data_IF_081368936304
#
_entry.id   IF_081368936304
#
_cell.length_a   1.000
_cell.length_b   1.000
_cell.length_c   1.000
_cell.angle_alpha   90.00
_cell.angle_beta   90.00
_cell.angle_gamma   90.00
#
_symmetry.space_group_name_H-M   'P 1'
#
loop_
_entity.id
_entity.type
_entity.pdbx_description
1 polymer ?
#
# COMPACT_ATOMS: atom_id res chain seq x y z
N UNK A 1 0.75 15.57 -2.93
CA UNK A 1 1.64 15.18 -1.89
C UNK A 1 1.30 15.79 -0.37
N UNK A 2 1.86 17.09 -0.37
CA UNK A 2 2.15 17.98 1.03
C UNK A 2 1.02 18.47 1.08
N UNK A 3 -0.08 19.02 -0.14
CA UNK A 3 -1.35 19.53 0.61
C UNK A 3 -2.18 18.69 0.63
N UNK A 4 -1.97 17.63 0.24
CA UNK A 4 -2.84 16.84 0.35
C UNK A 4 -2.45 15.46 1.73
N UNK A 5 -1.64 15.95 2.35
CA UNK A 5 -1.39 15.18 3.70
C UNK A 5 -1.11 13.82 3.30
N UNK A 6 -0.33 13.24 1.94
CA UNK A 6 -0.38 11.93 1.42
C UNK A 6 1.08 11.58 1.88
N UNK A 7 1.40 10.60 2.35
CA UNK A 7 3.14 10.07 2.85
C UNK A 7 3.98 9.17 1.95
N UNK A 8 2.98 8.36 1.32
CA UNK A 8 3.54 7.80 0.11
C UNK A 8 2.58 7.45 -1.04
N UNK A 9 3.43 7.40 -1.92
CA UNK A 9 2.50 7.19 -3.23
C UNK A 9 3.33 6.13 -4.60
N UNK A 10 2.60 5.34 -5.10
CA UNK A 10 2.67 4.32 -6.14
C UNK A 10 2.13 4.30 -7.54
N UNK A 11 3.04 3.83 -8.55
CA UNK A 11 2.04 3.23 -9.71
C UNK A 11 1.87 1.85 -9.56
N UNK A 12 2.79 1.19 -9.29
CA UNK A 12 2.49 -0.44 -9.63
C UNK A 12 2.50 -1.32 -8.29
N UNK A 13 2.07 -2.07 -7.87
CA UNK A 13 1.55 -3.53 -7.14
C UNK A 13 2.13 -4.57 -7.59
N UNK A 14 2.92 -5.73 -6.90
CA UNK A 14 3.46 -6.82 -7.70
C UNK A 14 3.31 -7.67 -6.10
N UNK A 15 3.23 -9.44 -6.74
CA UNK A 15 3.37 -10.84 -5.66
C UNK A 15 4.91 -10.49 -5.58
N UNK A 16 5.47 -10.88 -3.96
CA UNK A 16 7.23 -11.26 -4.32
C UNK A 16 7.29 -12.51 -4.74
N UNK A 17 8.40 -12.69 -4.87
CA UNK A 17 8.20 -14.23 -5.27
C UNK A 17 9.01 -14.69 -3.34
N UNK A 18 7.93 -15.46 -2.96
CA UNK A 18 7.73 -16.06 -1.44
C UNK A 18 9.47 -16.80 -0.94
N UNK A 19 10.19 -17.31 -2.24
CA UNK A 19 11.13 -17.67 -1.77
C UNK A 19 12.57 -16.90 -1.55
N UNK A 20 12.31 -15.55 -2.02
CA UNK A 20 13.35 -14.67 -1.54
C UNK A 20 13.18 -13.82 0.14
N UNK A 21 11.67 -14.06 0.63
CA UNK A 21 10.75 -13.61 1.91
C UNK A 21 10.81 -14.54 2.53
N UNK A 22 11.16 -16.24 2.38
CA UNK A 22 10.53 -17.28 3.67
C UNK A 22 10.51 -16.74 4.98
N UNK A 23 11.34 -15.94 5.61
CA UNK A 23 10.83 -14.98 6.81
C UNK A 23 10.92 -13.99 7.42
N UNK A 24 10.49 -13.68 6.30
CA UNK A 24 10.21 -11.81 6.55
C UNK A 24 8.80 -11.76 7.24
N UNK A 25 8.10 -12.57 6.95
CA UNK A 25 6.81 -12.31 7.61
C UNK A 25 6.64 -12.54 9.17
N UNK A 26 7.36 -13.78 9.70
CA UNK A 26 7.16 -13.81 10.84
C UNK A 26 8.54 -13.34 11.65
N UNK A 27 9.36 -12.87 11.20
CA UNK A 27 10.09 -11.43 11.68
C UNK A 27 9.28 -10.73 12.13
N UNK A 28 9.04 -9.74 10.85
CA UNK A 28 7.87 -9.03 11.06
C UNK A 28 6.78 -9.13 12.40
N UNK A 29 6.10 -10.24 12.35
CA UNK A 29 5.14 -10.35 13.16
C UNK A 29 5.36 -10.56 14.63
N UNK A 30 7.41 -10.98 14.85
CA UNK A 30 7.33 -10.67 16.34
C UNK A 30 8.12 -9.52 16.30
N UNK A 31 8.47 -8.52 15.57
CA UNK A 31 8.78 -7.37 15.61
C UNK A 31 7.46 -6.41 16.30
N UNK A 32 6.16 -6.91 15.33
CA UNK A 32 4.61 -5.84 15.64
C UNK A 32 4.71 -6.79 17.73
N UNK A 33 5.00 -8.03 17.81
CA UNK A 33 4.19 -8.58 19.22
C UNK A 33 5.27 -7.87 20.20
N UNK A 34 6.69 -7.30 20.09
CA UNK A 34 7.37 -6.81 20.63
C UNK A 34 7.06 -5.00 20.88
N UNK A 35 6.88 -4.59 19.86
CA UNK A 35 6.73 -3.08 19.55
C UNK A 35 5.19 -2.83 19.41
N UNK A 36 4.39 -3.34 19.99
CA UNK A 36 2.61 -3.34 19.88
C UNK A 36 2.38 -1.57 19.18
N UNK A 37 2.98 -0.80 20.23
CA UNK A 37 2.48 0.77 20.37
C UNK A 37 3.19 1.73 19.04
N UNK A 38 4.01 0.56 18.25
CA UNK A 38 4.69 1.52 17.21
C UNK A 38 3.85 1.36 15.52
N UNK A 39 2.83 0.34 16.04
CA UNK A 39 2.00 -0.22 15.19
C UNK A 39 0.71 0.55 15.35
N UNK A 40 0.07 1.48 13.75
CA UNK A 40 -0.69 2.15 13.59
C UNK A 40 -2.10 1.48 14.14
N UNK A 41 -2.98 1.66 15.20
CA UNK A 41 -4.41 1.63 15.03
C UNK A 41 -5.25 1.43 13.80
N UNK A 42 -5.54 2.36 12.91
CA UNK A 42 -6.02 2.84 11.78
C UNK A 42 -4.75 2.32 10.73
N UNK A 43 -4.38 0.94 10.75
CA UNK A 43 -3.47 0.58 8.88
C UNK A 43 -4.55 0.16 8.35
N UNK A 44 -3.83 -0.24 7.13
CA UNK A 44 -4.23 -1.43 6.37
C UNK A 44 -3.52 -2.46 6.12
N UNK A 45 -2.94 -2.84 6.62
CA UNK A 45 -2.79 -4.26 6.87
C UNK A 45 -3.25 -6.01 5.71
N UNK A 46 -4.88 -5.59 5.55
CA UNK A 46 -5.79 -5.79 4.75
C UNK A 46 -4.67 -5.63 3.05
N UNK A 47 -4.14 -5.39 2.85
CA UNK A 47 -3.32 -4.91 1.67
C UNK A 47 -2.25 -6.06 1.41
N UNK A 48 -1.52 -6.25 2.11
CA UNK A 48 -0.44 -7.45 2.23
C UNK A 48 -1.01 -8.74 3.27
N UNK A 49 -1.88 -8.79 3.45
CA UNK A 49 -2.92 -10.09 4.31
C UNK A 49 -4.06 -10.42 4.25
N UNK A 50 -4.34 -11.22 3.44
CA UNK A 50 -5.91 -11.92 3.60
C UNK A 50 -6.72 -12.29 4.49
N UNK A 51 -5.49 -12.76 5.56
CA UNK A 51 -6.25 -13.83 6.82
C UNK A 51 -6.08 -12.63 8.04
N UNK A 52 -6.48 -11.12 7.87
CA UNK A 52 -6.02 -10.25 9.43
C UNK A 52 -4.87 -10.65 10.00
N UNK A 53 -3.59 -10.63 9.05
CA UNK A 53 -2.19 -10.16 9.52
C UNK A 53 -1.77 -12.10 9.54
N UNK A 54 -2.12 -13.16 9.77
CA UNK A 54 -1.38 -14.60 9.88
C UNK A 54 -0.41 -15.16 9.16
N UNK A 55 -0.43 -14.45 7.68
CA UNK A 55 0.07 -14.65 6.86
C UNK A 55 0.34 -13.48 5.37
N UNK A 56 1.44 -13.54 4.95
CA UNK A 56 1.73 -12.38 4.05
C UNK A 56 1.64 -12.56 2.80
N UNK A 57 0.30 -12.11 1.79
CA UNK A 57 0.19 -12.70 0.72
C UNK A 57 0.93 -12.33 -0.56
N UNK A 58 2.03 -11.75 -0.31
CA UNK A 58 3.27 -11.55 -0.80
C UNK A 58 2.95 -10.21 -1.54
N UNK A 59 1.82 -9.31 -1.52
CA UNK A 59 1.76 -8.14 -1.95
C UNK A 59 2.90 -7.08 -1.84
N UNK A 60 3.13 -6.29 -2.27
CA UNK A 60 4.06 -5.07 -2.70
C UNK A 60 4.15 -3.93 -3.51
N UNK A 61 3.88 -2.80 -2.76
CA UNK A 61 4.39 -1.64 -4.00
C UNK A 61 5.81 -1.90 -4.69
N UNK A 62 5.57 -2.04 -6.06
CA UNK A 62 6.87 -1.80 -6.72
C UNK A 62 7.92 -0.47 -6.35
N UNK A 63 8.87 -0.78 -5.67
CA UNK A 63 9.79 0.50 -5.28
C UNK A 63 10.52 0.90 -6.24
N UNK A 64 10.63 0.30 -7.58
CA UNK A 64 11.47 1.17 -9.20
C UNK A 64 10.64 2.39 -9.04
N UNK A 65 9.51 2.87 -8.54
CA UNK A 65 8.40 4.25 -8.61
C UNK A 65 8.04 4.40 -7.36
N UNK A 66 8.47 5.36 -6.74
CA UNK A 66 7.91 6.02 -5.45
C UNK A 66 8.23 7.59 -5.04
N UNK A 67 6.96 7.67 -4.62
CA UNK A 67 7.00 9.55 -4.12
C UNK A 67 6.81 9.35 -2.52
N UNK A 68 8.06 9.14 -1.83
CA UNK A 68 7.74 8.97 -0.37
C UNK A 68 8.48 9.89 0.63
N UNK A 69 7.10 10.96 1.32
CA UNK A 69 8.03 11.90 2.42
C UNK A 69 9.64 11.16 2.85
N UNK A 70 10.27 12.32 3.12
CA UNK A 70 11.79 12.00 3.25
C UNK A 70 12.15 12.67 4.53
N UNK A 71 11.27 13.98 4.87
CA UNK A 71 12.19 15.04 5.23
C UNK A 71 11.77 14.83 6.59
N UNK A 72 12.92 15.58 7.24
CA UNK A 72 13.04 16.47 8.46
C UNK A 72 13.43 17.94 7.91
N UNK A 73 12.37 18.51 8.53
CA UNK A 73 12.22 20.15 8.53
C UNK A 73 12.74 20.87 9.90
N UNK A 74 13.73 20.35 10.38
CA UNK A 74 14.36 21.38 11.52
C UNK A 74 14.42 22.96 11.36
N UNK A 75 13.18 23.23 11.58
CA UNK A 75 12.84 25.13 11.42
C UNK A 75 11.87 25.48 11.55
N UNK A 76 10.45 24.46 11.33
CA UNK A 76 8.93 24.64 11.50
C UNK A 76 8.33 24.54 12.18
N UNK A 77 8.78 24.73 14.00
CA UNK A 77 7.50 24.65 14.68
C UNK A 77 5.93 24.62 13.88
N UNK A 78 5.10 23.59 14.28
CA UNK A 78 3.58 24.35 14.28
C UNK A 78 3.45 23.44 12.89
N UNK A 79 3.21 22.51 12.16
CA UNK A 79 2.16 21.40 12.16
C UNK A 79 2.55 20.09 11.62
N UNK A 80 2.21 19.08 12.35
CA UNK A 80 2.60 17.45 12.23
C UNK A 80 2.95 17.16 10.84
N UNK A 81 4.41 17.14 10.54
CA UNK A 81 4.66 16.42 9.54
C UNK A 81 5.18 15.03 9.56
N UNK A 82 4.23 14.51 9.10
CA UNK A 82 4.60 12.83 9.19
C UNK A 82 5.75 12.41 8.49
N UNK A 83 6.57 12.35 8.99
CA UNK A 83 7.97 11.76 8.45
C UNK A 83 7.76 10.10 8.66
N UNK A 84 8.21 9.41 7.62
CA UNK A 84 7.96 8.03 7.46
C UNK A 84 9.35 7.62 7.69
N UNK A 85 9.80 7.47 6.74
CA UNK A 85 11.42 6.63 6.62
C UNK A 85 12.33 7.29 7.31
N UNK A 86 12.13 8.83 8.09
CA UNK A 86 13.03 8.98 9.55
C UNK A 86 12.30 9.13 10.63
N UNK A 87 11.29 8.38 10.35
CA UNK A 87 10.65 8.32 12.14
C UNK A 87 11.20 7.06 12.63
N UNK A 88 10.70 6.80 14.42
CA UNK A 88 11.12 5.98 15.34
C UNK A 88 10.86 4.85 15.10
N UNK A 89 9.68 4.96 14.44
CA UNK A 89 9.05 3.44 13.89
C UNK A 89 9.62 2.61 12.99
N UNK A 90 9.87 3.39 11.61
CA UNK A 90 10.27 2.69 10.70
C UNK A 90 12.00 2.18 10.74
N UNK A 91 13.05 3.60 11.59
CA UNK A 91 14.12 3.17 12.07
C UNK A 91 14.21 1.43 12.95
N UNK A 92 13.37 1.70 13.64
CA UNK A 92 13.20 0.76 14.69
C UNK A 92 13.09 -1.05 14.43
N UNK A 93 11.96 -0.78 12.84
CA UNK A 93 11.73 -1.78 12.21
C UNK A 93 12.71 -2.17 11.31
N UNK A 94 13.63 -1.36 11.01
CA UNK A 94 14.84 -1.51 9.91
C UNK A 94 15.83 -2.03 10.44
N UNK A 95 16.33 -1.70 11.53
CA UNK A 95 17.30 -2.16 12.88
C UNK A 95 17.08 -3.52 13.23
N UNK A 96 15.54 -3.78 13.43
CA UNK A 96 14.84 -4.91 13.94
C UNK A 96 15.23 -6.28 13.04
N UNK A 97 15.05 -6.20 11.04
CA UNK A 97 15.05 -6.62 10.01
C UNK A 97 17.27 -7.21 10.31
N UNK A 98 17.51 -5.62 10.47
CA UNK A 98 18.94 -5.90 10.41
C UNK A 98 19.47 -6.89 10.66
N UNK A 99 19.36 -6.89 12.33
CA UNK A 99 19.36 -8.02 12.66
C UNK A 99 19.78 -9.11 12.93
N UNK A 100 18.82 -9.69 12.11
CA UNK A 100 18.35 -11.18 11.75
C UNK A 100 18.89 -11.25 10.57
N UNK A 101 19.52 -10.49 9.26
CA UNK A 101 20.95 -11.02 8.96
C UNK A 101 19.82 -11.15 7.44
N UNK A 102 18.60 -10.99 7.45
CA UNK A 102 17.61 -11.99 6.47
C UNK A 102 17.68 -11.01 4.92
N UNK A 103 18.40 -9.48 4.95
CA UNK A 103 18.75 -9.13 3.84
C UNK A 103 19.85 -10.21 3.50
N UNK A 104 21.00 -10.66 3.92
CA UNK A 104 22.07 -11.65 3.44
C UNK A 104 21.80 -12.98 3.39
N UNK A 105 21.11 -13.65 3.89
CA UNK A 105 20.88 -14.97 4.54
C UNK A 105 19.69 -15.69 3.25
N UNK A 106 18.48 -14.25 3.16
CA UNK A 106 17.90 -14.80 2.28
C UNK A 106 18.17 -13.69 1.26
N UNK A 107 17.10 -12.97 0.60
CA UNK A 107 16.77 -11.88 -0.38
C UNK A 107 15.90 -10.94 -0.42
N UNK A 108 15.76 -10.38 0.87
CA UNK A 108 14.54 -8.95 0.96
C UNK A 108 15.25 -8.12 0.33
N UNK A 109 14.23 -7.83 -0.34
CA UNK A 109 14.33 -6.83 -1.18
C UNK A 109 13.96 -5.25 -0.60
N UNK A 110 13.82 -4.05 -0.89
CA UNK A 110 13.59 -3.08 -0.68
C UNK A 110 11.54 -3.00 -0.65
N UNK A 111 11.26 -3.11 -2.11
CA UNK A 111 10.20 -3.09 -1.87
C UNK A 111 8.98 -3.73 -1.55
N UNK A 112 9.04 -5.03 -1.03
CA UNK A 112 8.64 -5.70 0.10
C UNK A 112 8.83 -4.99 1.74
N UNK A 113 9.69 -5.03 1.76
CA UNK A 113 10.11 -3.89 3.30
C UNK A 113 9.27 -2.61 3.27
N UNK A 114 9.12 -1.97 2.61
CA UNK A 114 8.66 -0.34 2.28
C UNK A 114 7.07 -0.80 2.37
N UNK A 115 7.00 -1.91 1.95
CA UNK A 115 5.18 -2.04 1.68
C UNK A 115 4.65 -2.33 3.15
N UNK A 116 5.31 -3.13 3.39
CA UNK A 116 5.13 -3.78 5.07
C UNK A 116 5.21 -2.68 5.98
N UNK A 117 6.15 -2.20 6.28
CA UNK A 117 6.20 -0.98 6.73
C UNK A 117 4.97 -0.01 6.44
N UNK A 118 4.97 0.39 4.99
CA UNK A 118 3.47 1.68 5.17
C UNK A 118 2.30 0.58 5.39
N UNK A 119 2.06 -0.54 5.19
CA UNK A 119 0.73 -1.08 5.93
C UNK A 119 0.52 -1.15 7.11
N UNK A 120 1.65 -1.20 8.12
CA UNK A 120 1.97 -1.46 9.48
C UNK A 120 1.55 0.09 10.08
N UNK A 121 2.39 1.03 9.69
CA UNK A 121 2.69 2.38 10.22
C UNK A 121 1.73 3.66 9.63
N UNK A 122 1.61 3.74 8.52
CA UNK A 122 0.31 3.96 7.97
C UNK A 122 -1.06 4.08 7.94
N UNK A 123 -1.76 5.31 8.22
CA UNK A 123 -3.18 5.20 7.89
C UNK A 123 -3.45 5.15 6.26
N UNK A 124 -4.52 3.90 5.53
CA UNK A 124 -4.64 3.85 4.11
C UNK A 124 -5.30 5.18 3.40
N UNK A 125 -5.77 6.15 3.90
CA UNK A 125 -5.68 7.83 3.37
C UNK A 125 -4.16 8.41 3.41
N UNK A 126 -2.96 7.96 3.93
CA UNK A 126 -1.81 8.83 3.51
C UNK A 126 -1.11 7.82 2.57
N UNK A 127 -2.00 6.65 1.72
CA UNK A 127 -1.40 6.38 0.35
C UNK A 127 -1.80 6.76 -0.36
N UNK A 128 -1.04 6.91 -1.58
CA UNK A 128 -2.00 7.35 -3.15
C UNK A 128 -1.32 6.64 -3.92
N UNK A 129 -1.95 5.99 -4.32
CA UNK A 129 -1.95 5.20 -5.63
C UNK A 129 -2.01 6.35 -6.85
N UNK A 130 -1.26 6.13 -7.86
CA UNK A 130 -0.99 7.40 -8.71
C UNK A 130 -1.74 7.35 -9.96
N UNK A 131 -3.34 6.61 -10.13
CA UNK A 131 -4.14 6.64 -11.49
C UNK A 131 -3.64 7.73 -12.51
N UNK A 132 -3.36 8.35 -12.42
CA UNK A 132 -3.01 9.16 -13.53
C UNK A 132 -1.63 9.34 -14.09
N UNK A 133 -0.85 9.01 -13.54
CA UNK A 133 0.90 8.71 -14.44
C UNK A 133 1.09 7.14 -14.84
N UNK A 134 0.89 7.47 -16.09
CA UNK A 134 1.76 5.92 -17.01
C UNK A 134 2.98 5.88 -16.63
N UNK A 135 3.46 4.50 -16.23
CA UNK A 135 4.64 4.21 -15.73
C UNK A 135 4.74 2.86 -16.24
N UNK A 136 6.07 2.44 -16.69
CA UNK A 136 6.14 1.23 -17.46
C UNK A 136 8.11 1.17 -16.77
N UNK A 137 7.74 -0.40 -16.24
CA UNK A 137 9.47 -0.44 -16.15
C UNK A 137 9.35 -2.10 -16.57
N UNK A 138 10.71 -2.48 -16.79
CA UNK A 138 10.95 -3.84 -17.26
C UNK A 138 9.19 -4.24 -17.93
N UNK A 139 8.85 -5.05 -17.80
CA UNK A 139 7.39 -6.14 -18.07
C UNK A 139 6.42 -5.55 -17.92
N UNK A 140 6.23 -4.65 -16.81
CA UNK A 140 5.16 -4.08 -15.79
C UNK A 140 4.93 -2.87 -16.43
N UNK A 141 3.88 -2.73 -16.63
CA UNK A 141 3.25 -1.49 -16.99
C UNK A 141 1.77 -0.77 -16.21
N UNK A 142 2.11 0.36 -15.69
CA UNK A 142 0.74 1.10 -15.35
C UNK A 142 0.49 1.88 -16.45
N UNK A 143 -0.84 1.91 -17.20
CA UNK A 143 -1.28 3.12 -18.53
C UNK A 143 -2.64 3.23 -17.77
N UNK A 144 -3.13 4.29 -17.61
CA UNK A 144 -4.01 5.31 -16.79
C UNK A 144 -5.64 4.90 -18.60
N UNK A 145 -6.36 4.77 -18.42
CA UNK A 145 -7.76 4.30 -18.76
C UNK A 145 -8.78 5.20 -19.17
N UNK A 146 -9.03 5.77 -18.11
CA UNK A 146 -10.06 6.97 -17.77
C UNK A 146 -9.86 8.26 -19.11
N UNK A 147 -11.48 8.20 -19.32
CA UNK A 147 -10.98 9.54 -20.85
C UNK A 147 -10.19 10.51 -20.29
N UNK A 148 -10.10 11.11 -19.26
CA UNK A 148 -9.75 12.21 -18.41
C UNK A 148 -7.72 12.40 -18.81
N UNK A 149 -7.39 10.99 -18.79
CA UNK A 149 -6.43 10.62 -18.76
C UNK A 149 -5.65 10.08 -20.27
N UNK A 150 -6.80 9.56 -20.43
CA UNK A 150 -6.12 8.84 -21.95
C UNK A 150 -6.03 9.70 -22.72
N UNK A 151 -6.21 10.77 -23.12
CA UNK A 151 -5.88 12.10 -24.03
C UNK A 151 -4.25 12.32 -24.30
N UNK A 152 -3.75 12.41 -22.57
CA UNK A 152 -2.31 12.80 -22.34
C UNK A 152 -1.50 11.18 -22.12
N UNK A 153 -2.11 10.41 -21.95
CA UNK A 153 -0.95 9.15 -22.40
C UNK A 153 -0.40 8.51 -23.74
N UNK A 154 0.98 8.19 -23.78
CA UNK A 154 0.86 7.09 -24.89
C UNK A 154 0.65 5.89 -24.75
N UNK A 155 1.08 5.46 -23.93
CA UNK A 155 1.00 3.85 -23.65
C UNK A 155 -0.28 3.11 -24.12
N UNK A 156 0.01 1.62 -24.07
CA UNK A 156 -1.52 0.98 -24.75
C UNK A 156 -2.39 0.87 -23.48
N UNK A 157 -3.49 0.67 -23.24
CA UNK A 157 -4.23 0.18 -21.87
C UNK A 157 -4.03 -1.12 -21.53
N UNK A 158 -4.09 -1.99 -22.81
CA UNK A 158 -4.34 -3.16 -22.84
C UNK A 158 -2.91 -3.87 -22.39
N UNK A 159 -2.22 -3.13 -22.01
CA UNK A 159 -0.43 -3.59 -21.39
C UNK A 159 -0.79 -3.40 -20.05
N UNK A 160 -1.74 -2.62 -19.20
CA UNK A 160 -1.39 -2.48 -17.79
C UNK A 160 -1.81 -3.84 -17.40
N UNK A 161 -0.99 -3.39 -15.67
CA UNK A 161 -1.43 -4.90 -15.29
C UNK A 161 -2.34 -4.70 -13.73
N UNK A 162 -2.66 -3.30 -13.74
CA UNK A 162 -3.57 -2.92 -12.49
C UNK A 162 -4.88 -4.06 -12.92
N UNK A 163 -5.51 -3.95 -13.59
CA UNK A 163 -6.60 -5.17 -13.82
C UNK A 163 -6.59 -6.54 -13.98
N UNK A 164 -5.49 -6.67 -13.86
CA UNK A 164 -5.11 -8.04 -14.28
C UNK A 164 -5.06 -9.07 -12.64
N UNK A 165 -5.55 -9.79 -12.30
CA UNK A 165 -4.54 -10.83 -11.07
C UNK A 165 -3.62 -10.72 -10.07
N UNK A 166 -2.57 -10.19 -10.75
CA UNK A 166 -1.45 -9.36 -10.60
C UNK A 166 -1.48 -8.77 -9.47
N UNK A 167 -3.02 -7.62 -9.71
CA UNK A 167 -2.66 -6.24 -9.00
C UNK A 167 -4.16 -5.86 -8.12
N UNK A 168 -4.62 -7.26 -7.47
CA UNK A 168 -5.71 -6.87 -6.64
C UNK A 168 -5.58 -6.19 -5.53
N UNK A 169 -4.24 -6.13 -5.70
CA UNK A 169 -4.03 -5.11 -3.97
C UNK A 169 -4.11 -3.45 -4.42
N UNK A 170 -4.15 -3.34 -5.73
CA UNK A 170 -4.11 -1.96 -6.34
C UNK A 170 -5.56 -1.75 -5.74
N UNK A 171 -6.64 -2.65 -6.34
CA UNK A 171 -8.37 -2.44 -6.31
C UNK A 171 -8.68 -2.23 -5.15
N UNK A 172 -7.79 -2.88 -3.48
CA UNK A 172 -7.79 -2.10 -2.20
C UNK A 172 -7.96 -0.62 -2.20
N UNK A 173 -6.64 0.04 -2.66
CA UNK A 173 -6.13 1.35 -2.19
C UNK A 173 -7.33 2.30 -2.92
N UNK A 174 -7.36 2.01 -4.06
CA UNK A 174 -8.44 2.54 -5.39
C UNK A 174 -9.53 2.83 -4.51
N UNK A 175 -10.25 1.70 -3.74
CA UNK A 175 -11.70 1.18 -3.56
C UNK A 175 -11.24 2.15 -2.43
N UNK A 176 -10.54 2.33 -1.52
CA UNK A 176 -10.28 3.20 -0.36
C UNK A 176 -10.47 4.67 -0.46
N UNK A 177 -9.33 4.86 -1.72
CA UNK A 177 -9.67 6.47 -1.88
C UNK A 177 -10.96 6.60 -2.71
N UNK A 178 -11.47 6.02 -3.59
CA UNK A 178 -12.79 6.10 -3.86
C UNK A 178 -14.14 6.39 -3.10
N UNK A 179 -14.02 5.67 -1.55
CA UNK A 179 -14.82 5.95 -0.74
C UNK A 179 -14.06 7.27 -0.12
N UNK A 180 -13.18 7.38 0.20
CA UNK A 180 -13.12 8.46 1.10
C UNK A 180 -13.11 9.67 -0.02
N UNK A 181 -13.12 9.53 -1.28
CA UNK A 181 -13.25 11.39 -2.18
C UNK A 181 -15.05 10.77 -2.39
N UNK A 182 -15.72 9.99 -1.47
CA UNK A 182 -18.24 10.36 -1.20
C UNK A 182 -17.80 9.75 -2.79
N UNK A 183 -17.51 9.03 -3.12
CA UNK A 183 -17.92 7.63 -4.22
C UNK A 183 -18.86 6.43 -3.74
N UNK A 184 -19.89 6.66 -3.80
CA UNK A 184 -21.37 5.52 -3.36
C UNK A 184 -20.78 3.86 -3.67
N UNK A 185 -20.40 3.59 -2.92
CA UNK A 185 -20.92 1.91 -2.76
C UNK A 185 -21.02 1.24 -3.99
N UNK A 186 -22.59 1.82 -4.38
CA UNK A 186 -23.16 1.29 -5.48
C UNK A 186 -22.74 1.04 -6.52
N UNK A 187 -21.75 2.07 -7.26
CA UNK A 187 -21.03 2.46 -8.49
C UNK A 187 -19.48 1.53 -8.72
N UNK A 188 -19.20 0.89 -7.60
CA UNK A 188 -17.97 0.14 -7.54
C UNK A 188 -18.51 -1.17 -7.62
N UNK A 189 -19.44 -1.99 -7.27
CA UNK A 189 -20.24 -3.01 -7.51
C UNK A 189 -20.05 -3.34 -9.28
N UNK A 190 -20.89 -2.26 -9.84
CA UNK A 190 -20.99 -2.25 -11.54
C UNK A 190 -19.96 -2.13 -12.54
N UNK A 191 -18.79 -1.72 -11.28
CA UNK A 191 -17.49 -1.97 -12.62
C UNK A 191 -16.14 -3.38 -12.32
N UNK A 192 -17.07 -3.81 -10.51
CA UNK A 192 -16.45 -4.77 -10.23
C UNK A 192 -16.81 -6.28 -10.85
N UNK A 193 -18.26 -6.37 -11.57
CA UNK A 193 -18.93 -7.82 -12.17
C UNK A 193 -18.01 -8.92 -12.90
N UNK A 194 -17.04 -9.00 -13.12
CA UNK A 194 -16.20 -9.94 -13.51
C UNK A 194 -15.30 -10.40 -12.50
N UNK A 195 -15.32 -9.71 -10.75
CA UNK A 195 -14.36 -9.93 -9.87
C UNK A 195 -15.15 -9.84 -8.58
N UNK A 196 -15.74 -11.70 -8.09
CA UNK A 196 -16.16 -11.60 -6.93
C UNK A 196 -15.16 -11.43 -5.70
N UNK A 197 -15.40 -10.11 -5.38
CA UNK A 197 -15.24 -9.81 -3.79
C UNK A 197 -15.74 -10.39 -2.64
N UNK A 198 -15.02 -11.37 -2.54
CA UNK A 198 -15.74 -12.11 -0.91
C UNK A 198 -15.90 -10.95 0.08
N UNK A 199 -17.03 -10.41 0.44
CA UNK A 199 -17.52 -10.22 1.55
C UNK A 199 -16.27 -9.69 2.06
N UNK A 200 -15.89 -7.70 1.90
CA UNK A 200 -15.18 -7.03 3.29
C UNK A 200 -17.22 -6.54 3.58
N UNK A 201 -17.43 -7.25 4.71
CA UNK A 201 -18.64 -6.69 5.08
C UNK A 201 -18.90 -5.38 6.11
N UNK A 202 -19.63 -4.65 5.13
CA UNK A 202 -19.96 -3.77 5.56
C UNK A 202 -20.04 -2.82 6.66
N UNK A 203 -19.66 -2.18 8.07
CA UNK A 203 -20.57 -2.14 8.99
C UNK A 203 -22.50 -1.82 9.20
N UNK A 204 -22.32 -2.58 10.41
CA UNK A 204 -23.36 -3.01 10.33
C UNK A 204 -24.43 -1.94 10.89
N UNK A 205 -25.46 -1.55 9.90
CA UNK A 205 -26.23 -0.25 10.73
C UNK A 205 -26.63 -0.13 11.63
N UNK A 206 -26.31 0.37 12.96
CA UNK A 206 -27.20 0.36 13.96
C UNK A 206 -28.52 1.94 13.89
N UNK A 207 -29.15 0.71 13.35
CA UNK A 207 -30.72 1.89 13.04
C UNK A 207 -31.11 1.86 14.80
N UNK A 208 -31.17 3.28 14.81
CA UNK A 208 -31.92 3.75 16.17
C UNK A 208 -33.52 3.86 15.45
N UNK A 209 -34.61 3.21 16.00
CA UNK A 209 -35.44 3.23 15.70
C UNK A 209 -36.55 4.68 16.69
N UNK A 210 -36.79 5.08 16.63
CA UNK A 210 -37.88 6.33 17.32
C UNK A 210 -39.06 5.27 17.90
#
# INVERSE_FOLDING_TARGET
MEDSGKVYGFTLSLPEDAKTIPTLWETTKAFMAKFPDMVAKENFIEFISNDGGNSYNGCHFWSNFEIGNLVNLSGLSHCLSQNFWRNVSYSTYFDYLDQTGGFFYERWGDAPIHSIATAMFLKPEQVLFFNDIGYTHSVFTHCPNEPEFRHKCHCNPADSIDLNGLSIATLVILTIQLILAGYDGLRLQARIDGIVIMSINPFKPTYTAP
#
